data_IF_011782906394
#
_entry.id   IF_011782906394
#
_cell.length_a   1.000
_cell.length_b   1.000
_cell.length_c   1.000
_cell.angle_alpha   90.00
_cell.angle_beta   90.00
_cell.angle_gamma   90.00
#
_symmetry.space_group_name_H-M   'P 1'
#
loop_
_entity.id
_entity.type
_entity.pdbx_description
1 polymer ?
#
# COMPACT_ATOMS: atom_id res chain seq x y z
N UNK A 1 -6.09 26.25 -3.95
CA UNK A 1 -6.03 24.13 -4.21
C UNK A 1 -5.87 24.16 -5.90
N UNK A 2 -4.71 24.05 -6.13
CA UNK A 2 -4.37 23.68 -7.48
C UNK A 2 -4.42 22.58 -7.74
N UNK A 3 -5.59 22.13 -7.96
CA UNK A 3 -5.90 20.55 -8.94
C UNK A 3 -4.81 20.11 -9.69
N UNK A 4 -4.30 19.18 -9.42
CA UNK A 4 -3.09 18.30 -10.49
C UNK A 4 -3.76 17.73 -11.14
N UNK A 5 -4.72 17.56 -12.02
CA UNK A 5 -4.79 17.47 -13.70
C UNK A 5 -4.14 17.07 -14.32
N UNK A 6 -2.73 17.53 -14.53
CA UNK A 6 -1.90 17.97 -15.33
C UNK A 6 -1.15 16.84 -15.32
N UNK A 7 -0.96 15.95 -14.25
CA UNK A 7 -0.37 14.81 -14.28
C UNK A 7 -0.84 13.81 -14.16
N UNK A 8 -2.37 13.59 -14.41
CA UNK A 8 -3.09 12.03 -14.43
C UNK A 8 -3.05 11.83 -15.80
N UNK A 9 -2.79 12.59 -17.02
CA UNK A 9 -2.59 12.34 -18.30
C UNK A 9 -1.41 11.31 -18.89
N UNK A 10 -0.08 11.14 -17.74
CA UNK A 10 0.95 10.65 -18.06
C UNK A 10 0.56 9.13 -17.18
N UNK A 11 0.46 8.96 -16.38
CA UNK A 11 -0.08 7.35 -15.67
C UNK A 11 -1.45 6.80 -16.32
N UNK A 12 -0.98 5.86 -17.26
CA UNK A 12 -1.79 5.05 -18.45
C UNK A 12 -2.97 3.82 -17.36
N UNK A 13 -2.24 3.48 -16.16
CA UNK A 13 -2.56 2.48 -15.24
C UNK A 13 -1.58 2.50 -14.42
N UNK A 14 -2.36 1.87 -13.20
CA UNK A 14 -1.70 1.50 -11.94
C UNK A 14 -1.76 -0.10 -11.44
N UNK A 15 -0.93 -0.94 -11.35
CA UNK A 15 -0.63 -2.04 -10.29
C UNK A 15 -0.43 -2.21 -8.97
N UNK A 16 -1.31 -2.27 -8.48
CA UNK A 16 -0.79 -2.51 -6.79
C UNK A 16 -0.78 -3.87 -5.98
N UNK A 17 0.74 -4.30 -5.91
CA UNK A 17 0.85 -5.66 -5.03
C UNK A 17 1.10 -5.63 -4.71
N UNK A 18 0.30 -6.73 -3.38
CA UNK A 18 0.04 -6.81 -2.24
C UNK A 18 0.18 -5.04 -1.28
N UNK A 19 -0.86 -4.55 -1.69
CA UNK A 19 -0.90 -2.88 -0.68
C UNK A 19 -1.66 -3.40 0.87
N UNK A 20 -0.91 -3.76 1.27
CA UNK A 20 -0.84 -4.58 2.73
C UNK A 20 -0.84 -3.49 3.88
N UNK A 21 -1.03 -3.17 5.40
CA UNK A 21 -0.54 -2.28 6.02
C UNK A 21 0.53 -2.75 6.88
N UNK A 22 1.71 -1.68 6.73
CA UNK A 22 2.72 -2.16 7.97
C UNK A 22 1.98 -1.34 9.05
N UNK A 23 1.36 -0.56 9.00
CA UNK A 23 0.55 -0.47 10.84
C UNK A 23 0.39 -1.36 11.03
N UNK A 24 -0.62 -2.12 10.64
CA UNK A 24 -1.29 -3.21 11.11
C UNK A 24 -0.05 -4.25 11.59
N UNK A 25 0.55 -4.91 10.50
CA UNK A 25 1.64 -5.25 10.47
C UNK A 25 2.31 -5.14 12.12
N UNK A 26 3.03 -3.96 11.92
CA UNK A 26 3.90 -3.59 12.77
C UNK A 26 3.30 -3.59 14.30
N UNK A 27 1.67 -3.27 14.47
CA UNK A 27 0.95 -3.13 15.75
C UNK A 27 0.68 -4.55 16.27
N UNK A 28 1.41 -5.76 15.30
CA UNK A 28 1.43 -7.39 15.87
C UNK A 28 2.94 -7.55 16.68
N UNK A 29 3.66 -6.16 16.94
CA UNK A 29 4.73 -6.53 17.78
C UNK A 29 4.79 -5.52 19.08
N UNK A 30 5.54 -5.60 20.08
CA UNK A 30 5.21 -5.65 21.14
C UNK A 30 5.96 -4.47 21.44
N UNK A 31 7.10 -4.29 20.94
CA UNK A 31 7.85 -2.78 21.07
C UNK A 31 6.99 -1.39 20.58
N UNK A 32 6.13 -1.46 19.04
CA UNK A 32 5.79 -0.57 18.21
C UNK A 32 4.71 0.11 19.10
N UNK A 33 4.36 -0.08 20.09
CA UNK A 33 3.14 0.84 20.92
C UNK A 33 4.23 2.12 21.36
N UNK A 34 5.37 1.84 22.33
CA UNK A 34 6.50 2.68 22.68
C UNK A 34 7.19 3.24 21.82
N UNK A 35 7.59 2.65 21.08
CA UNK A 35 7.83 3.44 19.79
C UNK A 35 7.51 4.53 19.20
N UNK A 36 5.93 3.94 18.76
CA UNK A 36 5.51 5.24 18.55
C UNK A 36 4.99 6.54 19.50
N UNK A 37 5.03 6.10 20.42
CA UNK A 37 4.98 7.26 22.02
C UNK A 37 6.41 8.37 21.63
N UNK A 38 7.59 7.27 21.51
CA UNK A 38 8.76 7.81 21.26
C UNK A 38 8.87 9.00 20.16
N UNK A 39 8.45 8.25 19.36
CA UNK A 39 8.73 8.62 17.76
C UNK A 39 8.30 10.38 17.88
N UNK A 40 6.52 10.32 18.36
CA UNK A 40 5.44 11.50 18.85
C UNK A 40 6.27 12.15 19.69
N UNK A 41 6.88 11.86 20.77
CA UNK A 41 7.93 12.63 21.38
C UNK A 41 8.83 13.67 20.94
N UNK A 42 9.73 12.89 20.45
CA UNK A 42 10.97 12.98 19.17
C UNK A 42 10.41 14.25 18.01
N UNK A 43 9.25 13.96 17.86
CA UNK A 43 8.70 14.99 16.39
C UNK A 43 8.31 16.23 16.83
N UNK A 44 7.56 16.17 18.56
CA UNK A 44 7.07 17.69 19.24
C UNK A 44 8.21 18.23 19.42
N UNK A 45 9.55 17.92 19.70
CA UNK A 45 10.73 18.29 19.88
C UNK A 45 11.73 19.00 18.90
N UNK A 46 10.82 19.23 17.57
CA UNK A 46 11.81 19.09 16.51
C UNK A 46 12.87 18.17 15.81
N UNK A 47 12.47 16.80 16.78
CA UNK A 47 13.56 15.99 16.33
C UNK A 47 13.34 15.10 15.16
N UNK A 48 12.30 15.01 14.67
CA UNK A 48 11.54 14.18 13.22
C UNK A 48 12.46 13.37 12.69
N UNK A 49 13.78 14.26 11.71
CA UNK A 49 14.68 13.86 11.52
C UNK A 49 16.02 12.54 12.03
N UNK A 50 15.84 12.99 13.34
CA UNK A 50 16.59 12.16 14.15
C UNK A 50 16.17 10.65 14.11
N UNK A 51 17.44 9.85 13.95
CA UNK A 51 17.37 8.28 14.07
C UNK A 51 16.73 7.78 15.35
N UNK A 52 16.02 6.75 15.71
CA UNK A 52 15.28 6.43 16.18
C UNK A 52 16.20 4.94 17.10
N UNK A 53 15.89 4.61 18.47
CA UNK A 53 16.98 3.35 19.07
C UNK A 53 16.52 2.38 17.68
N UNK A 54 17.36 1.41 18.29
CA UNK A 54 17.56 -0.09 17.09
C UNK A 54 16.20 -0.76 17.43
N UNK A 55 15.57 -0.65 18.34
CA UNK A 55 13.79 -0.96 18.93
C UNK A 55 13.14 -1.02 18.21
N UNK A 56 13.07 0.55 17.43
CA UNK A 56 12.39 0.75 16.62
C UNK A 56 11.98 -0.26 15.37
N UNK A 57 13.54 -0.85 14.76
CA UNK A 57 13.50 -1.43 13.51
C UNK A 57 14.83 -2.02 13.94
N UNK A 58 14.68 -3.34 14.27
CA UNK A 58 16.12 -4.06 14.43
C UNK A 58 16.78 -4.20 12.81
N UNK A 59 16.11 -4.17 11.40
CA UNK A 59 16.52 -4.58 10.27
C UNK A 59 17.30 -3.49 9.54
N UNK A 60 16.82 -2.00 10.40
CA UNK A 60 17.78 -0.86 9.29
C UNK A 60 17.42 0.65 10.16
N UNK A 61 18.46 1.45 10.30
CA UNK A 61 18.02 2.84 11.13
C UNK A 61 17.00 3.62 10.56
N UNK A 62 15.85 4.22 11.31
CA UNK A 62 14.79 4.55 10.57
C UNK A 62 14.67 5.95 11.73
N UNK A 63 14.06 7.40 11.14
CA UNK A 63 13.72 8.14 11.42
C UNK A 63 12.57 8.30 12.68
N UNK A 64 12.81 9.11 13.64
CA UNK A 64 11.45 9.64 14.17
C UNK A 64 10.17 9.58 13.44
N UNK A 65 10.44 10.31 12.04
CA UNK A 65 8.99 10.71 11.46
C UNK A 65 8.75 9.63 10.33
N UNK A 66 9.73 8.89 10.23
CA UNK A 66 9.63 7.38 9.09
C UNK A 66 8.97 6.37 9.84
N UNK A 67 9.27 6.19 11.14
CA UNK A 67 8.79 5.34 12.24
C UNK A 67 7.02 5.78 12.12
N UNK A 68 6.77 6.91 12.90
CA UNK A 68 5.64 7.28 13.09
C UNK A 68 4.80 7.47 11.66
N UNK A 69 5.11 7.47 10.64
CA UNK A 69 4.10 7.77 9.12
C UNK A 69 4.18 6.11 9.12
N UNK A 70 4.90 5.14 9.02
CA UNK A 70 4.19 3.55 9.12
C UNK A 70 3.73 3.15 9.76
N UNK A 71 3.71 3.92 11.30
CA UNK A 71 2.76 3.25 12.83
C UNK A 71 2.09 3.50 13.34
N UNK A 72 1.69 5.08 12.91
CA UNK A 72 0.41 6.02 13.43
C UNK A 72 -0.83 5.49 13.00
N UNK A 73 -1.82 5.88 13.72
CA UNK A 73 -3.18 5.81 12.69
C UNK A 73 -3.48 6.78 12.22
N UNK A 74 -3.55 6.92 10.44
CA UNK A 74 -3.29 8.35 10.42
C UNK A 74 -2.00 8.97 9.42
N UNK A 75 -1.03 7.73 9.67
CA UNK A 75 0.41 8.35 9.32
C UNK A 75 -0.15 8.41 7.64
N UNK A 76 1.57 9.57 7.62
CA UNK A 76 1.58 9.88 6.08
C UNK A 76 1.61 8.35 5.20
N UNK A 77 2.11 7.24 5.70
CA UNK A 77 2.35 5.76 4.68
C UNK A 77 0.93 4.55 5.50
N UNK A 78 0.03 5.39 6.48
CA UNK A 78 -1.16 4.76 6.39
C UNK A 78 -2.17 3.82 5.21
N UNK A 79 -2.20 3.70 4.86
CA UNK A 79 -2.89 3.40 3.30
C UNK A 79 -3.87 2.49 2.87
N UNK A 80 -3.36 1.83 3.50
CA UNK A 80 -4.31 0.33 3.43
C UNK A 80 -4.97 -0.38 4.76
N UNK A 81 -4.74 0.31 6.06
CA UNK A 81 -5.21 -0.70 6.85
C UNK A 81 -6.90 -0.40 6.49
N UNK A 82 -6.90 -2.03 7.42
CA UNK A 82 -8.60 -2.19 7.53
C UNK A 82 -9.44 -1.89 8.08
N UNK A 83 -9.09 -0.72 9.45
CA UNK A 83 -9.43 -0.24 10.32
C UNK A 83 -10.02 1.09 9.54
N UNK A 84 -9.27 1.81 8.48
CA UNK A 84 -9.64 2.99 8.05
C UNK A 84 -11.03 3.18 7.41
N UNK A 85 -11.54 3.98 7.80
CA UNK A 85 -13.00 4.26 7.07
C UNK A 85 -13.16 4.48 5.70
N UNK A 86 -14.33 4.23 4.61
CA UNK A 86 -14.27 4.33 3.26
C UNK A 86 -13.99 5.78 3.20
N UNK A 87 -14.29 6.96 3.64
CA UNK A 87 -13.95 8.08 3.38
C UNK A 87 -12.13 8.57 3.98
N UNK A 88 -11.63 7.64 4.35
CA UNK A 88 -10.04 8.08 4.85
C UNK A 88 -9.73 7.28 3.86
N UNK A 89 -10.38 6.24 3.45
CA UNK A 89 -9.41 5.53 1.93
C UNK A 89 -9.82 5.98 0.51
N UNK A 90 -10.89 6.79 0.75
CA UNK A 90 -10.96 7.76 -0.55
C UNK A 90 -9.94 8.85 -0.46
N UNK A 91 -9.85 9.42 0.28
CA UNK A 91 -9.10 10.58 0.99
C UNK A 91 -7.79 10.03 0.64
N UNK A 92 -7.54 8.88 0.58
CA UNK A 92 -6.08 7.96 0.72
C UNK A 92 -5.77 7.42 -1.10
N UNK A 93 -6.59 7.35 -1.50
CA UNK A 93 -6.42 6.13 -2.70
C UNK A 93 -7.46 7.12 -4.26
N UNK A 94 -8.66 8.06 -3.80
CA UNK A 94 -9.62 8.22 -4.64
C UNK A 94 -9.24 8.87 -6.11
N UNK A 95 -7.45 9.60 -5.50
CA UNK A 95 -6.97 10.53 -6.59
C UNK A 95 -6.80 9.64 -7.71
N UNK A 96 -6.64 8.08 -7.60
CA UNK A 96 -6.32 7.14 -8.97
C UNK A 96 -7.68 6.83 -9.39
N UNK A 97 -8.78 7.32 -8.88
CA UNK A 97 -10.07 6.85 -9.10
C UNK A 97 -10.74 6.93 -10.49
N UNK A 98 -9.72 8.00 -11.22
CA UNK A 98 -9.93 7.82 -13.03
C UNK A 98 -9.38 7.43 -13.81
N UNK A 99 -7.80 6.58 -13.48
CA UNK A 99 -7.06 5.79 -13.70
C UNK A 99 -6.89 4.46 -13.56
N UNK A 100 -7.07 3.59 -14.79
CA UNK A 100 -7.34 2.01 -14.59
C UNK A 100 -6.27 1.48 -13.70
N UNK A 101 -6.99 0.98 -12.43
CA UNK A 101 -6.16 0.40 -11.37
C UNK A 101 -6.49 -1.41 -11.52
N UNK A 102 -5.06 -2.11 -10.93
CA UNK A 102 -5.21 -3.50 -10.69
C UNK A 102 -4.62 -3.72 -9.68
N UNK A 103 -5.71 -3.94 -8.49
CA UNK A 103 -5.15 -4.97 -7.14
C UNK A 103 -5.08 -6.15 -7.20
N UNK A 104 -3.53 -6.64 -7.32
CA UNK A 104 -3.37 -8.43 -6.98
C UNK A 104 -2.76 -7.74 -5.76
N UNK A 105 -3.61 -9.17 -5.09
CA UNK A 105 -3.47 -9.64 -3.32
C UNK A 105 -3.56 -10.79 -2.95
N UNK A 106 -1.94 -11.16 -2.20
CA UNK A 106 -1.35 -12.58 -1.72
C UNK A 106 -2.56 -12.56 -0.97
N UNK A 107 -3.17 -14.07 -1.21
CA UNK A 107 -3.90 -14.31 0.17
C UNK A 107 -3.61 -15.29 1.29
N UNK A 108 -1.86 -15.49 0.99
CA UNK A 108 -1.09 -15.93 2.31
C UNK A 108 -0.14 -15.37 2.74
N UNK A 109 -0.15 -13.72 2.29
CA UNK A 109 0.41 -12.68 3.02
C UNK A 109 0.77 -12.85 4.72
N UNK A 110 2.06 -12.91 4.53
CA UNK A 110 2.48 -12.96 5.84
C UNK A 110 2.80 -11.96 6.91
N UNK A 111 2.35 -10.49 6.16
CA UNK A 111 2.75 -9.12 6.89
C UNK A 111 1.27 -8.82 7.56
N UNK A 112 -0.03 -9.64 6.95
CA UNK A 112 -1.76 -9.39 7.38
C UNK A 112 -1.75 -9.58 8.04
N UNK A 113 -1.80 -9.59 9.06
CA UNK A 113 -2.28 -10.12 10.75
C UNK A 113 -3.56 -10.87 10.53
N UNK A 114 -3.70 -12.09 11.36
CA UNK A 114 -4.88 -13.08 11.07
C UNK A 114 -6.41 -12.34 11.24
N UNK A 115 -6.49 -11.16 12.01
CA UNK A 115 -7.90 -10.81 12.58
C UNK A 115 -8.41 -10.11 11.17
N UNK A 116 -7.33 -9.77 10.00
CA UNK A 116 -7.87 -8.80 8.96
C UNK A 116 -8.76 -9.79 7.92
N UNK A 117 -9.53 -9.66 7.79
CA UNK A 117 -10.88 -10.15 6.59
C UNK A 117 -10.09 -9.72 5.51
N UNK A 118 -8.67 -10.55 5.07
CA UNK A 118 -8.77 -9.89 3.59
C UNK A 118 -9.33 -9.66 2.35
N UNK A 119 -10.51 -11.10 2.09
CA UNK A 119 -11.45 -10.20 1.43
C UNK A 119 -12.08 -8.58 1.46
N UNK A 120 -12.85 -8.59 2.46
CA UNK A 120 -13.25 -7.61 2.63
C UNK A 120 -12.49 -6.29 2.77
N UNK A 121 -11.19 -6.33 2.92
CA UNK A 121 -10.16 -5.37 2.74
C UNK A 121 -9.78 -4.99 1.43
N UNK A 122 -9.34 -6.15 0.19
CA UNK A 122 -9.74 -5.89 -1.07
C UNK A 122 -10.69 -4.87 -1.70
N UNK A 123 -12.15 -5.45 -1.62
CA UNK A 123 -13.10 -5.46 -1.84
C UNK A 123 -13.28 -3.88 -1.25
N UNK A 124 -12.73 -3.07 -0.04
CA UNK A 124 -12.96 -1.97 0.24
C UNK A 124 -11.91 -0.92 -0.39
N UNK A 125 -10.18 -1.82 -0.83
CA UNK A 125 -9.59 -0.58 -1.19
C UNK A 125 -9.78 -0.72 -3.08
N UNK A 126 -10.41 -1.62 -3.54
CA UNK A 126 -10.92 -1.52 -5.26
C UNK A 126 -12.14 -0.40 -5.28
N UNK A 127 -12.94 -0.25 -4.31
CA UNK A 127 -13.95 0.52 -3.99
C UNK A 127 -13.36 2.22 -3.87
N UNK A 128 -12.43 2.00 -2.94
CA UNK A 128 -11.46 3.38 -2.73
C UNK A 128 -11.15 4.14 -4.01
N UNK A 129 -10.50 2.73 -4.98
CA UNK A 129 -9.81 3.38 -5.89
C UNK A 129 -10.45 3.53 -7.52
N UNK A 130 -11.93 3.73 -7.52
CA UNK A 130 -12.87 3.74 -8.97
C UNK A 130 -13.04 2.14 -8.85
N UNK A 131 -13.46 1.56 -8.33
CA UNK A 131 -14.04 0.22 -8.32
C UNK A 131 -13.14 -0.75 -9.57
N UNK A 132 -12.03 -0.86 -8.97
CA UNK A 132 -10.67 -1.36 -10.02
C UNK A 132 -11.04 -2.91 -9.63
N UNK A 133 -9.84 -3.73 -10.93
CA UNK A 133 -9.98 -4.48 -10.79
C UNK A 133 -8.92 -5.34 -10.04
N UNK A 134 -9.35 -6.46 -9.22
CA UNK A 134 -8.84 -7.40 -8.56
C UNK A 134 -7.87 -9.12 -9.10
N UNK A 135 -7.01 -8.96 -8.52
CA UNK A 135 -6.82 -10.88 -8.67
C UNK A 135 -6.27 -11.24 -7.47
N UNK A 136 -6.93 -12.52 -6.60
CA UNK A 136 -7.03 -13.08 -5.37
C UNK A 136 -5.51 -14.01 -6.32
N UNK A 137 -4.47 -13.53 -5.84
CA UNK A 137 -3.23 -14.39 -5.44
C UNK A 137 -3.41 -15.94 -4.62
N UNK A 138 -3.71 -17.03 -4.88
CA UNK A 138 -4.09 -18.46 -3.63
C UNK A 138 -2.67 -19.10 -3.30
N UNK A 139 -2.61 -18.58 -1.86
CA UNK A 139 -1.26 -19.44 -1.74
C UNK A 139 -0.13 -18.54 -2.00
N UNK A 140 0.05 -17.12 -2.37
CA UNK A 140 0.95 -16.47 -2.46
C UNK A 140 1.42 -15.58 -1.41
N UNK A 141 2.45 -15.76 -0.84
CA UNK A 141 3.21 -14.77 0.58
C UNK A 141 3.51 -13.55 -0.23
N UNK A 142 3.72 -12.60 0.63
CA UNK A 142 3.85 -11.07 0.44
C UNK A 142 4.51 -10.66 -0.76
N UNK A 143 5.58 -11.45 -1.43
CA UNK A 143 6.20 -11.01 -2.53
C UNK A 143 6.28 -11.65 -3.80
N UNK A 144 5.06 -12.45 -3.65
CA UNK A 144 5.11 -13.51 -4.53
C UNK A 144 6.26 -14.27 -5.28
N UNK A 145 6.70 -14.55 -4.10
CA UNK A 145 7.96 -15.30 -4.78
C UNK A 145 7.87 -16.96 -4.59
N UNK A 146 6.79 -17.29 -4.75
CA UNK A 146 6.09 -18.88 -4.88
C UNK A 146 5.10 -18.78 -5.63
N UNK A 147 4.91 -17.36 -6.36
CA UNK A 147 3.70 -17.55 -7.16
C UNK A 147 4.33 -16.45 -8.51
N UNK A 148 5.65 -16.44 -8.67
CA UNK A 148 6.10 -16.05 -9.92
C UNK A 148 5.64 -15.59 -11.20
N UNK A 149 5.06 -16.92 -11.86
CA UNK A 149 4.67 -17.06 -13.06
C UNK A 149 3.08 -16.45 -12.63
N UNK A 150 2.14 -16.66 -11.78
CA UNK A 150 0.65 -16.28 -12.22
C UNK A 150 0.85 -14.69 -11.79
N UNK A 151 1.62 -14.03 -11.52
CA UNK A 151 1.56 -12.42 -10.66
C UNK A 151 2.31 -12.20 -12.61
N UNK A 152 3.12 -12.54 -13.18
CA UNK A 152 3.68 -11.80 -14.31
C UNK A 152 2.87 -12.28 -15.38
N UNK A 153 1.74 -13.46 -15.40
CA UNK A 153 0.71 -13.49 -16.50
C UNK A 153 -0.29 -12.41 -16.42
N UNK A 154 -0.66 -11.85 -14.79
CA UNK A 154 -1.82 -11.17 -14.33
C UNK A 154 -0.95 -9.32 -14.68
N UNK A 155 0.33 -9.15 -14.88
CA UNK A 155 0.73 -8.24 -15.04
C UNK A 155 1.03 -7.95 -16.54
N UNK A 156 1.03 -8.87 -16.97
CA UNK A 156 1.34 -8.70 -18.60
C UNK A 156 0.20 -8.50 -19.30
N UNK A 157 -0.69 -9.59 -18.88
CA UNK A 157 -2.20 -9.39 -19.48
C UNK A 157 -2.84 -7.86 -19.44
N UNK A 158 -2.64 -7.33 -18.30
CA UNK A 158 -3.04 -5.63 -17.67
C UNK A 158 -2.42 -4.95 -18.68
N UNK A 159 -1.29 -5.18 -18.61
CA UNK A 159 -0.07 -3.91 -19.43
C UNK A 159 -0.72 -4.01 -20.82
N UNK A 160 -1.05 -5.51 -21.39
CA UNK A 160 -1.55 -5.55 -22.94
C UNK A 160 -2.93 -5.05 -23.17
N UNK A 161 -3.55 -5.44 -21.91
CA UNK A 161 -4.95 -4.43 -22.32
C UNK A 161 -4.99 -2.87 -22.38
N UNK A 162 -4.24 -2.07 -20.96
CA UNK A 162 -4.38 -1.21 -21.02
C UNK A 162 -2.99 -0.28 -21.47
N UNK A 163 -2.42 -0.75 -21.87
CA UNK A 163 -0.81 -0.23 -22.48
C UNK A 163 -1.58 1.01 -23.29
N UNK A 164 -0.27 0.82 -24.24
CA UNK A 164 -0.18 2.06 -25.31
C UNK A 164 -0.80 1.17 -26.76
N UNK A 165 -1.49 1.67 -27.53
CA UNK A 165 -2.50 0.74 -28.44
C UNK A 165 -2.04 1.85 -30.02
N UNK A 166 -2.24 0.73 -31.04
CA UNK A 166 -1.75 1.52 -32.54
C UNK A 166 -0.06 1.39 -32.81
N UNK A 167 0.62 2.50 -33.34
CA UNK A 167 2.34 2.47 -33.61
C UNK A 167 3.02 2.53 -32.61
N UNK A 168 2.26 2.58 -31.45
CA UNK A 168 3.02 2.54 -29.99
C UNK A 168 2.98 1.04 -29.45
N UNK A 169 2.38 0.17 -30.02
CA UNK A 169 1.56 -0.82 -29.12
C UNK A 169 3.41 -2.18 -29.55
N UNK A 170 3.65 -2.17 -28.06
CA UNK A 170 5.15 -3.02 -28.39
C UNK A 170 4.72 -4.61 -28.85
N UNK A 171 3.28 -4.99 -28.42
CA UNK A 171 2.97 -5.68 -28.43
C UNK A 171 2.07 -6.78 -29.62
N UNK A 172 1.98 -5.89 -30.68
CA UNK A 172 1.58 -6.35 -31.89
C UNK A 172 2.44 -6.63 -33.01
#
# INVERSE_FOLDING_TARGET
MQTNFACSKAVSGVILQAPVSDREYRATLPETGEMIDLAAKMISAGRGMDLMPREANSDAPITAYRFHSLCAYMGDDDMFSSDLSEDQLKQRLGHMSTTQCLVIFSMADEYVPEYVDKKALVDRLCRALGDSEKVEIKWGNHALSNRVQEAVEVIVDFVKREGPKGWDDPWS
#
